data_IF_590686545419
#
_entry.id   IF_590686545419
#
_cell.length_a   1.000
_cell.length_b   1.000
_cell.length_c   1.000
_cell.angle_alpha   90.00
_cell.angle_beta   90.00
_cell.angle_gamma   90.00
#
_symmetry.space_group_name_H-M   'P 1'
#
loop_
_entity.id
_entity.type
_entity.pdbx_description
1 polymer ?
#
# COMPACT_ATOMS: atom_id res chain seq x y z
N UNK A 1 -10.45 9.84 -0.20
CA UNK A 1 -10.51 10.29 -2.24
C UNK A 1 -9.10 10.65 -2.11
N UNK A 2 -9.15 10.14 -3.11
CA UNK A 2 -7.71 10.97 -4.19
C UNK A 2 -8.45 11.25 -5.38
N UNK A 3 -8.70 12.34 -5.84
CA UNK A 3 -9.55 12.04 -7.43
C UNK A 3 -9.26 12.32 -8.69
N UNK A 4 -7.68 12.16 -8.48
CA UNK A 4 -7.26 11.16 -9.88
C UNK A 4 -6.67 12.54 -10.68
N UNK A 5 -7.47 14.02 -9.99
CA UNK A 5 -7.29 15.40 -10.73
C UNK A 5 -5.55 16.31 -10.89
N UNK A 6 -5.20 15.68 -9.79
CA UNK A 6 -3.67 15.93 -10.16
C UNK A 6 -3.20 15.26 -11.30
N UNK A 7 -3.31 14.20 -11.73
CA UNK A 7 -2.54 13.51 -13.13
C UNK A 7 -2.99 14.07 -14.11
N UNK A 8 -4.22 14.46 -14.31
CA UNK A 8 -5.14 15.24 -15.27
C UNK A 8 -4.42 16.49 -15.42
N UNK A 9 -3.81 17.40 -14.85
CA UNK A 9 -3.61 18.33 -14.61
C UNK A 9 -2.31 18.62 -15.17
N UNK A 10 -1.59 17.51 -14.54
CA UNK A 10 -0.13 17.27 -15.22
C UNK A 10 -0.11 17.14 -16.73
N UNK A 11 -1.30 15.57 -17.03
CA UNK A 11 -1.07 15.82 -18.33
C UNK A 11 -1.30 16.52 -19.62
N UNK A 12 -2.43 17.77 -18.76
CA UNK A 12 -2.48 18.94 -20.23
C UNK A 12 -0.89 19.87 -19.92
N UNK A 13 -0.18 19.25 -19.15
CA UNK A 13 1.12 20.19 -19.56
C UNK A 13 2.31 19.80 -20.39
N UNK A 14 2.06 18.39 -20.54
CA UNK A 14 2.66 17.46 -21.21
C UNK A 14 3.10 18.13 -22.67
N UNK A 15 4.04 17.95 -23.42
CA UNK A 15 4.33 17.78 -25.09
C UNK A 15 3.43 17.24 -25.95
N UNK A 16 3.00 17.27 -27.16
CA UNK A 16 2.47 16.24 -27.46
C UNK A 16 3.28 15.18 -28.01
N UNK A 17 2.58 13.71 -27.95
CA UNK A 17 3.21 12.62 -27.53
C UNK A 17 3.95 11.98 -26.57
N UNK A 18 3.56 13.01 -25.15
CA UNK A 18 4.21 12.26 -24.05
C UNK A 18 2.94 11.37 -23.16
N UNK A 19 3.03 10.67 -22.77
CA UNK A 19 2.62 9.54 -22.19
C UNK A 19 3.00 9.67 -20.73
N UNK A 20 1.89 10.11 -20.07
CA UNK A 20 1.95 10.54 -18.14
C UNK A 20 1.49 8.58 -17.80
N UNK A 21 2.34 8.14 -16.71
CA UNK A 21 2.22 6.50 -16.09
C UNK A 21 1.86 6.94 -14.80
N UNK A 22 1.14 7.57 -13.93
CA UNK A 22 1.09 7.85 -12.73
C UNK A 22 1.26 6.56 -11.67
N UNK A 23 1.80 6.21 -10.98
CA UNK A 23 2.14 5.28 -10.48
C UNK A 23 1.13 5.04 -8.26
N UNK A 24 0.99 4.26 -8.71
CA UNK A 24 0.38 3.88 -7.22
C UNK A 24 0.67 3.29 -6.31
N UNK A 25 1.12 3.31 -5.23
CA UNK A 25 1.35 2.45 -4.21
C UNK A 25 0.64 2.10 -3.11
N UNK A 26 -0.29 1.31 -2.99
CA UNK A 26 -1.23 0.99 -1.76
C UNK A 26 -0.87 -0.47 -0.86
N UNK A 27 -1.03 -0.08 0.50
CA UNK A 27 -0.72 -0.90 1.68
C UNK A 27 -2.03 -0.87 2.04
N UNK A 28 -2.25 -2.17 2.36
CA UNK A 28 -3.35 -2.12 3.02
C UNK A 28 -2.69 -3.71 3.96
N UNK A 29 -3.70 -4.17 5.02
CA UNK A 29 -3.17 -5.31 6.52
C UNK A 29 -3.91 -6.47 6.15
N UNK A 30 -3.07 -7.34 5.95
CA UNK A 30 -3.91 -8.54 5.22
C UNK A 30 -3.53 -10.03 6.08
N UNK A 31 -4.48 -10.24 6.25
CA UNK A 31 -4.51 -11.78 7.48
C UNK A 31 -3.26 -12.56 6.25
N UNK A 32 -2.65 -13.35 6.79
CA UNK A 32 -1.72 -14.19 5.80
C UNK A 32 -2.33 -15.44 6.15
N UNK A 33 -2.68 -16.07 7.42
CA UNK A 33 -3.26 -17.39 7.79
C UNK A 33 -4.86 -17.25 8.46
N UNK A 34 -5.92 -17.91 8.33
CA UNK A 34 -6.95 -17.60 8.56
C UNK A 34 -7.16 -18.72 9.94
N UNK A 35 -6.23 -20.18 9.82
CA UNK A 35 -6.61 -21.16 11.14
C UNK A 35 -5.49 -21.40 11.69
N UNK A 36 -4.62 -21.10 11.36
CA UNK A 36 -2.95 -21.76 12.28
C UNK A 36 -2.13 -20.32 12.13
N UNK A 37 -1.11 -20.13 13.08
CA UNK A 37 -0.31 -19.08 13.22
C UNK A 37 -0.76 -17.68 13.52
N UNK A 38 -2.02 -17.56 13.20
CA UNK A 38 -2.10 -15.44 13.20
C UNK A 38 -1.24 -14.76 12.49
N UNK A 39 -0.71 -14.91 11.36
CA UNK A 39 0.55 -14.22 11.08
C UNK A 39 -0.37 -12.76 10.21
N UNK A 40 -0.11 -11.56 10.36
CA UNK A 40 -0.19 -10.37 10.00
C UNK A 40 0.65 -10.05 9.21
N UNK A 41 0.59 -9.20 7.94
CA UNK A 41 1.37 -8.56 7.07
C UNK A 41 0.92 -7.84 6.22
N UNK A 42 1.36 -6.63 5.66
CA UNK A 42 1.26 -5.26 4.87
C UNK A 42 1.94 -5.71 3.81
N UNK A 43 1.34 -5.89 2.95
CA UNK A 43 1.39 -6.31 1.21
C UNK A 43 1.26 -4.43 0.68
N UNK A 44 2.86 -4.63 0.31
CA UNK A 44 2.74 -3.51 -0.94
C UNK A 44 2.11 -3.36 -2.15
N UNK A 45 0.96 -3.09 -2.77
CA UNK A 45 0.89 -3.44 -4.00
C UNK A 45 1.13 -2.11 -4.81
N UNK A 46 1.85 -2.22 -6.21
CA UNK A 46 2.15 -1.22 -7.29
C UNK A 46 1.34 -1.08 -8.92
N UNK A 47 0.85 -0.25 -8.49
CA UNK A 47 -0.23 -0.65 -10.12
C UNK A 47 -0.45 0.84 -10.53
N UNK A 48 -0.96 1.13 -12.19
CA UNK A 48 -0.81 2.06 -12.56
C UNK A 48 -2.12 3.11 -12.72
N UNK A 49 -2.03 3.92 -12.15
CA UNK A 49 -3.29 5.21 -12.02
C UNK A 49 -4.26 4.68 -13.57
N UNK A 50 -3.45 4.79 -14.60
CA UNK A 50 -4.37 4.91 -16.13
C UNK A 50 -4.91 3.78 -16.04
N UNK A 51 -4.55 2.69 -15.16
CA UNK A 51 -5.64 1.38 -14.86
C UNK A 51 -6.89 1.78 -14.47
N UNK A 52 -8.65 1.36 -15.14
CA UNK A 52 -9.73 1.55 -14.29
C UNK A 52 -9.74 0.62 -12.76
N UNK A 53 -10.13 1.51 -11.98
CA UNK A 53 -10.48 0.58 -11.03
C UNK A 53 -11.04 -0.14 -11.15
N UNK A 54 -11.96 -0.72 -11.81
CA UNK A 54 -13.10 -2.12 -12.31
C UNK A 54 -11.94 -3.35 -12.48
N UNK A 55 -11.08 -3.11 -13.16
CA UNK A 55 -9.81 -4.09 -13.90
C UNK A 55 -8.70 -3.91 -13.03
N UNK A 56 -8.38 -2.70 -11.74
CA UNK A 56 -7.60 -3.00 -10.26
C UNK A 56 -8.68 -3.93 -9.65
N UNK A 57 -9.24 -3.88 -9.26
CA UNK A 57 -10.51 -5.02 -8.39
C UNK A 57 -10.74 -6.36 -8.89
N UNK A 58 -9.70 -6.53 -9.77
CA UNK A 58 -9.88 -8.09 -10.56
C UNK A 58 -8.96 -8.65 -10.17
N UNK A 59 -8.84 -9.73 -9.40
CA UNK A 59 -7.35 -10.65 -9.36
C UNK A 59 -7.05 -11.03 -10.71
N UNK A 60 -7.50 -11.65 -11.08
CA UNK A 60 -7.53 -12.66 -12.39
C UNK A 60 -6.86 -11.91 -13.78
N UNK A 61 -7.05 -10.26 -13.01
CA UNK A 61 -6.63 -9.20 -14.40
C UNK A 61 -5.57 -9.16 -14.47
N UNK A 62 -4.68 -9.14 -12.88
CA UNK A 62 -3.35 -8.86 -12.80
C UNK A 62 -2.82 -7.17 -12.66
N UNK A 63 -4.11 -6.47 -12.82
CA UNK A 63 -3.98 -5.35 -12.63
C UNK A 63 -2.50 -4.21 -11.45
N UNK A 64 -2.88 -4.93 -10.30
CA UNK A 64 -1.65 -4.63 -9.41
C UNK A 64 -0.95 -6.23 -8.95
N UNK A 65 0.52 -5.69 -9.00
CA UNK A 65 1.54 -6.28 -8.51
C UNK A 65 1.98 -6.10 -7.05
N UNK A 66 1.85 -7.44 -6.23
CA UNK A 66 2.68 -7.32 -5.12
C UNK A 66 4.10 -7.04 -5.45
N UNK A 67 5.01 -6.05 -4.21
CA UNK A 67 6.42 -5.47 -4.33
C UNK A 67 6.91 -6.44 -3.16
N UNK A 68 6.24 -6.21 -1.74
CA UNK A 68 6.74 -6.31 -1.16
C UNK A 68 5.98 -6.99 0.31
N UNK A 69 6.13 -7.71 1.21
CA UNK A 69 5.48 -7.59 2.56
C UNK A 69 6.50 -7.01 3.67
N UNK A 70 5.82 -6.05 4.67
CA UNK A 70 6.23 -5.37 5.56
C UNK A 70 6.51 -6.79 6.74
N UNK A 71 7.29 -6.71 7.27
CA UNK A 71 7.44 -7.30 8.36
C UNK A 71 6.43 -6.55 9.42
N UNK A 72 5.40 -7.54 10.24
CA UNK A 72 4.90 -6.95 11.56
C UNK A 72 4.73 -7.67 12.58
N UNK A 73 6.09 -7.47 13.58
CA UNK A 73 6.75 -7.82 14.51
C UNK A 73 5.60 -7.80 15.87
N UNK A 74 5.34 -9.00 16.28
CA UNK A 74 4.72 -8.93 17.15
C UNK A 74 5.09 -7.71 18.63
N UNK A 75 5.12 -6.46 18.81
CA UNK A 75 5.09 -5.43 19.62
C UNK A 75 4.46 -6.14 21.19
N UNK A 76 4.97 -6.49 21.55
CA UNK A 76 4.73 -6.95 23.28
C UNK A 76 3.68 -5.75 23.59
N UNK A 77 2.49 -6.58 23.45
CA UNK A 77 1.72 -5.25 24.49
C UNK A 77 1.83 -5.30 26.10
N UNK A 78 2.48 -6.13 26.89
CA UNK A 78 2.65 -6.43 28.19
C UNK A 78 3.03 -4.43 28.40
N UNK A 79 2.39 -4.15 29.51
CA UNK A 79 2.72 -2.32 30.11
C UNK A 79 2.65 -1.38 28.71
N UNK A 80 1.80 -1.55 27.73
CA UNK A 80 1.86 -0.05 27.65
C UNK A 80 -0.04 -0.06 27.22
N UNK A 81 -0.13 1.10 27.10
CA UNK A 81 -1.87 2.21 27.03
C UNK A 81 -1.85 1.40 25.57
N UNK A 82 -3.09 1.54 25.83
CA UNK A 82 -3.59 1.13 23.68
C UNK A 82 -3.31 2.30 22.68
N UNK A 83 -3.00 3.77 23.38
CA UNK A 83 -2.45 4.93 22.64
C UNK A 83 -0.78 4.67 21.56
N UNK A 84 -0.36 4.41 23.04
CA UNK A 84 1.47 4.14 23.46
C UNK A 84 1.83 2.45 22.46
N UNK A 85 0.99 2.20 21.91
CA UNK A 85 0.56 1.09 21.38
C UNK A 85 0.35 1.37 20.27
N UNK A 86 -0.55 1.98 19.81
CA UNK A 86 -0.68 2.60 18.38
C UNK A 86 0.66 3.58 17.97
N UNK A 87 1.09 4.02 18.40
CA UNK A 87 2.39 4.83 18.30
C UNK A 87 3.67 4.29 18.21
N UNK A 88 3.66 3.51 18.13
CA UNK A 88 4.97 2.59 18.49
C UNK A 88 4.83 1.45 16.98
N UNK A 89 3.40 0.62 16.87
CA UNK A 89 3.24 0.28 15.29
C UNK A 89 3.49 1.45 14.61
N UNK A 90 2.88 2.53 14.29
CA UNK A 90 2.99 3.66 13.33
C UNK A 90 4.66 3.61 13.03
N UNK A 91 5.17 4.05 14.14
CA UNK A 91 6.61 4.22 14.02
C UNK A 91 7.34 3.25 13.10
N UNK A 92 7.14 1.55 14.05
CA UNK A 92 7.80 0.49 13.21
C UNK A 92 6.88 0.50 11.72
N UNK A 93 6.38 0.88 11.13
CA UNK A 93 5.65 1.05 9.92
C UNK A 93 6.65 2.17 9.10
N UNK A 94 6.61 2.98 9.43
CA UNK A 94 7.62 4.23 9.08
C UNK A 94 9.15 3.86 9.09
N UNK A 95 9.69 3.26 10.08
CA UNK A 95 11.33 2.51 9.81
C UNK A 95 11.30 1.29 8.91
N UNK A 96 9.74 0.40 8.45
CA UNK A 96 10.37 -0.69 7.84
C UNK A 96 10.05 -0.01 6.58
N UNK A 97 9.32 1.04 6.12
CA UNK A 97 8.98 2.22 4.84
C UNK A 97 10.55 3.25 4.75
N UNK A 98 11.63 3.32 5.80
CA UNK A 98 12.60 3.80 5.46
C UNK A 98 13.79 2.59 5.20
N UNK A 99 14.05 1.76 4.66
CA UNK A 99 15.21 0.66 4.74
C UNK A 99 15.42 0.57 3.44
N UNK A 100 16.00 -0.06 2.72
CA UNK A 100 16.58 -0.31 1.45
C UNK A 100 17.94 -1.04 1.82
#
# INVERSE_FOLDING_TARGET
MWTGRCWHFIRDHLPTGATLAPIIIATDKTQLTQFSGSKIAYPIHLTLGNVLTFWRRRPSQQACVLLVYLPVDKIDRNGLSKKEFSVRYQRLFHDAMRYR
#
